data_IF_465679956849
#
_entry.id   IF_465679956849
#
_cell.length_a   1.000
_cell.length_b   1.000
_cell.length_c   1.000
_cell.angle_alpha   90.00
_cell.angle_beta   90.00
_cell.angle_gamma   90.00
#
_symmetry.space_group_name_H-M   'P 1'
#
loop_
_entity.id
_entity.type
_entity.pdbx_description
1 polymer ?
#
# COMPACT_ATOMS: atom_id res chain seq x y z
N UNK A 1 -2.58 -6.05 27.51
CA UNK A 1 -3.26 -5.98 26.55
C UNK A 1 -2.48 -6.58 25.70
N UNK A 2 -3.04 -7.39 24.35
CA UNK A 2 -3.12 -8.25 23.46
C UNK A 2 -2.10 -7.24 22.29
N UNK A 3 -1.31 -7.71 21.74
CA UNK A 3 -0.56 -6.73 20.67
C UNK A 3 -1.06 -6.66 19.38
N UNK A 4 -1.39 -5.93 18.24
CA UNK A 4 -2.51 -6.03 17.32
C UNK A 4 -1.98 -6.91 16.55
N UNK A 5 -2.71 -7.88 15.82
CA UNK A 5 -2.08 -8.90 14.68
C UNK A 5 -1.57 -8.46 13.63
N UNK A 6 -1.05 -9.36 12.33
CA UNK A 6 -0.45 -8.61 11.38
C UNK A 6 -1.69 -8.91 10.41
N UNK A 7 -2.23 -7.40 9.99
CA UNK A 7 -3.27 -7.42 9.32
C UNK A 7 -2.62 -7.65 7.54
N UNK A 8 -3.45 -8.22 7.09
CA UNK A 8 -3.01 -8.67 5.56
C UNK A 8 -3.97 -8.39 4.63
N UNK A 9 -3.84 -7.43 3.51
CA UNK A 9 -5.13 -7.74 2.79
C UNK A 9 -4.56 -8.02 1.21
N UNK A 10 -4.90 -8.01 0.25
CA UNK A 10 -5.02 -8.41 -0.84
C UNK A 10 -6.05 -8.12 -2.30
N UNK A 11 -5.52 -8.12 -3.20
CA UNK A 11 -6.68 -7.43 -4.32
C UNK A 11 -5.95 -7.92 -5.70
N UNK A 12 -7.00 -8.48 -6.53
CA UNK A 12 -6.70 -7.94 -7.89
C UNK A 12 -6.21 -6.73 -8.88
N UNK A 13 -5.31 -6.77 -9.70
CA UNK A 13 -4.84 -5.50 -10.21
C UNK A 13 -6.32 -4.59 -11.06
N UNK A 14 -7.35 -5.64 -11.66
CA UNK A 14 -7.86 -5.74 -12.25
C UNK A 14 -9.43 -5.15 -11.56
N UNK A 15 -9.50 -5.71 -9.96
CA UNK A 15 -10.64 -5.59 -9.81
C UNK A 15 -10.79 -3.53 -8.76
N UNK A 16 -9.76 -3.03 -8.86
CA UNK A 16 -9.52 -1.92 -8.76
C UNK A 16 -10.49 -1.05 -8.69
N UNK A 17 -11.74 -0.27 -7.80
CA UNK A 17 -12.11 0.87 -8.63
C UNK A 17 -11.19 2.02 -8.99
N UNK A 18 -11.61 2.71 -10.22
CA UNK A 18 -11.74 3.78 -10.72
C UNK A 18 -11.35 4.74 -9.63
N UNK A 19 -12.91 5.27 -8.56
CA UNK A 19 -12.47 6.12 -7.68
C UNK A 19 -11.93 5.69 -6.18
N UNK A 20 -11.51 4.52 -6.36
CA UNK A 20 -10.00 4.17 -5.51
C UNK A 20 -8.68 4.51 -6.11
N UNK A 21 -8.49 4.64 -7.49
CA UNK A 21 -7.24 5.47 -7.57
C UNK A 21 -7.44 7.10 -8.28
N UNK A 22 -8.17 7.00 -8.16
CA UNK A 22 -8.53 8.49 -8.32
C UNK A 22 -8.41 9.27 -7.10
N UNK A 23 -8.68 9.23 -5.80
CA UNK A 23 -9.16 9.15 -4.66
C UNK A 23 -7.48 9.05 -4.03
N UNK A 24 -6.49 8.51 -4.16
CA UNK A 24 -4.98 8.60 -4.46
C UNK A 24 -4.40 10.34 -4.16
N UNK A 25 -3.82 10.54 -3.67
CA UNK A 25 -2.91 11.85 -2.91
C UNK A 25 -2.09 11.84 -4.32
N UNK A 26 -2.41 13.35 -4.71
CA UNK A 26 -1.78 13.91 -6.26
C UNK A 26 -0.04 13.49 -5.92
N UNK A 27 0.88 13.30 -5.56
CA UNK A 27 2.10 12.58 -4.94
C UNK A 27 2.15 11.30 -6.06
N UNK A 28 0.78 10.27 -5.42
CA UNK A 28 1.20 9.15 -6.03
C UNK A 28 0.97 8.91 -7.09
N UNK A 29 -0.42 9.62 -7.37
CA UNK A 29 -0.55 9.71 -9.12
C UNK A 29 -0.09 10.21 -10.01
N UNK A 30 0.85 11.37 -9.69
CA UNK A 30 2.10 11.89 -10.65
C UNK A 30 2.91 10.46 -10.68
N UNK A 31 3.01 10.09 -9.40
CA UNK A 31 4.19 8.93 -9.47
C UNK A 31 3.94 7.92 -10.44
N UNK A 32 2.58 7.18 -10.73
CA UNK A 32 2.29 6.07 -11.15
C UNK A 32 1.90 6.62 -12.92
N UNK A 33 1.93 7.61 -13.02
CA UNK A 33 1.96 8.84 -14.39
C UNK A 33 3.26 8.85 -15.16
N UNK A 34 4.60 8.56 -14.17
CA UNK A 34 5.51 8.37 -13.88
C UNK A 34 5.83 7.12 -15.15
N UNK A 35 5.57 5.87 -14.53
CA UNK A 35 5.32 4.67 -15.17
C UNK A 35 5.16 4.53 -16.98
N UNK A 36 6.04 4.27 -17.29
CA UNK A 36 5.93 3.85 -19.11
C UNK A 36 5.02 2.83 -19.39
N UNK A 37 5.35 1.77 -18.43
CA UNK A 37 4.33 0.71 -18.50
C UNK A 37 2.88 0.84 -18.16
N UNK A 38 1.66 0.25 -18.32
CA UNK A 38 0.57 0.42 -18.26
C UNK A 38 0.34 -0.14 -17.28
N UNK A 39 0.75 -1.73 -16.69
CA UNK A 39 0.88 -2.54 -16.28
C UNK A 39 1.24 -2.19 -14.94
N UNK A 40 2.70 -1.62 -15.20
CA UNK A 40 3.48 -1.42 -13.88
C UNK A 40 2.86 0.04 -13.06
N UNK A 41 1.87 0.98 -13.80
CA UNK A 41 1.36 1.94 -13.52
C UNK A 41 0.05 1.32 -12.55
N UNK A 42 -0.41 0.54 -13.29
CA UNK A 42 -1.69 -0.09 -12.57
C UNK A 42 -1.32 -0.99 -11.08
N UNK A 43 -0.51 -1.80 -11.27
CA UNK A 43 0.26 -2.43 -9.76
C UNK A 43 0.57 -1.67 -9.02
N UNK A 44 1.29 -0.53 -9.12
CA UNK A 44 1.64 0.69 -8.06
C UNK A 44 0.34 1.34 -7.64
N UNK A 45 -0.73 1.56 -8.50
CA UNK A 45 -2.30 2.29 -8.56
C UNK A 45 -2.75 1.21 -7.30
N UNK A 46 -2.67 -0.03 -7.38
CA UNK A 46 -3.36 -0.69 -6.60
C UNK A 46 -2.95 -1.33 -5.53
N UNK A 47 -1.27 -1.42 -5.19
CA UNK A 47 -0.63 -1.41 -4.16
C UNK A 47 -1.00 -0.05 -3.40
N UNK A 48 -0.89 1.26 -3.77
CA UNK A 48 -1.00 2.54 -3.07
C UNK A 48 -2.51 2.34 -2.64
N UNK A 49 -3.92 2.03 -3.35
CA UNK A 49 -4.95 1.97 -2.76
C UNK A 49 -5.34 1.08 -1.39
N UNK A 50 -4.69 -0.14 -1.88
CA UNK A 50 -5.03 -1.21 -1.12
C UNK A 50 -4.39 -0.93 0.32
N UNK A 51 -3.03 -0.34 0.46
CA UNK A 51 -2.00 -0.15 1.25
C UNK A 51 -2.98 1.11 2.12
N UNK A 52 -3.67 2.10 1.71
CA UNK A 52 -4.24 3.11 2.54
C UNK A 52 -5.64 2.95 2.89
N UNK A 53 -5.66 1.98 2.17
CA UNK A 53 -7.15 1.41 2.95
C UNK A 53 -6.96 0.29 4.11
N UNK A 54 -5.55 -0.72 4.10
CA UNK A 54 -5.70 -1.62 5.29
C UNK A 54 -5.00 -0.61 6.27
N UNK A 55 -4.47 0.74 5.91
CA UNK A 55 -3.68 1.82 7.28
C UNK A 55 -5.06 2.12 7.85
N UNK A 56 -5.70 2.81 7.00
CA UNK A 56 -7.02 3.32 7.74
C UNK A 56 -7.82 2.47 8.38
N UNK A 57 -8.00 1.56 8.08
CA UNK A 57 -8.51 0.01 9.45
C UNK A 57 -7.26 -0.33 10.42
N UNK A 58 -5.89 -0.48 10.20
CA UNK A 58 -5.50 -0.88 11.19
C UNK A 58 -5.36 0.36 12.29
N UNK A 59 -4.97 1.36 11.92
CA UNK A 59 -4.70 2.28 12.72
C UNK A 59 -5.66 2.95 13.15
N UNK A 60 -7.33 3.43 12.23
CA UNK A 60 -8.65 3.99 12.82
C UNK A 60 -8.10 5.02 11.86
N UNK A 61 -7.33 5.81 11.72
CA UNK A 61 -6.89 6.91 10.90
C UNK A 61 -6.97 6.99 9.42
N UNK A 62 -7.74 8.73 8.81
CA UNK A 62 -8.10 8.76 6.95
C UNK A 62 -6.85 7.99 6.81
N UNK A 63 -7.32 6.99 5.68
CA UNK A 63 -6.48 6.61 4.78
C UNK A 63 -5.55 7.53 3.54
N UNK A 64 -5.97 8.84 3.83
CA UNK A 64 -4.63 9.59 2.98
C UNK A 64 -3.98 10.51 3.63
N UNK A 65 -4.45 10.47 5.26
CA UNK A 65 -3.10 11.17 6.56
C UNK A 65 -2.21 10.08 6.42
N UNK A 66 -1.86 8.99 6.02
CA UNK A 66 -0.66 8.68 6.16
C UNK A 66 0.20 8.87 5.30
N UNK A 67 1.50 8.97 6.17
CA UNK A 67 3.11 9.20 4.75
C UNK A 67 3.37 8.63 4.55
N UNK A 68 3.47 8.04 3.56
CA UNK A 68 4.30 6.59 2.88
C UNK A 68 5.47 7.20 1.93
N UNK A 69 6.34 6.42 2.18
CA UNK A 69 7.75 6.45 1.50
C UNK A 69 8.14 5.80 1.61
N UNK A 70 9.74 5.69 1.43
CA UNK A 70 10.90 4.27 0.99
C UNK A 70 11.67 4.62 1.86
N UNK A 71 12.62 3.40 2.43
CA UNK A 71 13.62 3.67 3.00
C UNK A 71 14.92 3.64 2.26
N UNK A 72 16.04 3.69 2.54
CA UNK A 72 17.27 3.41 1.42
C UNK A 72 17.44 2.77 0.83
N UNK A 73 16.87 1.23 1.25
CA UNK A 73 16.61 0.33 -0.03
C UNK A 73 15.40 0.10 -0.89
N UNK A 74 14.08 0.67 -0.89
CA UNK A 74 13.47 1.04 -1.57
C UNK A 74 12.24 0.32 -1.28
N UNK A 75 12.42 0.02 0.34
CA UNK A 75 10.76 -0.78 0.70
C UNK A 75 9.90 0.57 0.82
N UNK A 76 8.50 0.22 1.04
CA UNK A 76 7.69 0.87 1.87
C UNK A 76 7.78 1.05 3.22
N UNK A 77 7.74 2.74 3.21
CA UNK A 77 7.71 2.80 5.07
C UNK A 77 6.34 3.73 4.99
N UNK A 78 5.61 3.62 6.53
CA UNK A 78 4.78 4.23 6.95
C UNK A 78 5.16 5.59 8.36
N UNK A 79 5.66 6.43 7.64
CA UNK A 79 6.34 7.38 8.54
C UNK A 79 5.01 7.73 9.85
N UNK A 80 6.31 7.20 10.91
CA UNK A 80 5.55 7.63 12.75
C UNK A 80 4.13 6.05 12.46
N UNK A 81 4.34 5.22 11.93
CA UNK A 81 3.01 4.35 11.69
C UNK A 81 3.41 3.04 12.01
N UNK A 82 2.78 1.86 11.79
CA UNK A 82 2.75 0.65 11.71
C UNK A 82 4.05 0.02 10.47
N UNK A 83 4.79 -0.61 10.81
CA UNK A 83 5.18 -1.78 9.68
C UNK A 83 4.19 -1.97 8.18
N UNK A 84 4.99 -1.87 7.41
CA UNK A 84 4.23 -2.53 6.35
C UNK A 84 4.96 -3.18 5.25
N UNK A 85 4.37 -4.00 4.38
CA UNK A 85 5.42 -4.72 2.88
C UNK A 85 4.11 -4.52 2.45
N UNK A 86 4.66 -4.89 0.99
CA UNK A 86 3.60 -4.33 -0.56
C UNK A 86 4.09 -5.62 -1.15
N UNK A 87 4.13 -6.73 -1.95
CA UNK A 87 4.09 -7.65 -2.51
C UNK A 87 3.42 -7.55 -3.49
N UNK A 88 3.68 -8.07 -5.00
CA UNK A 88 3.04 -8.41 -6.06
C UNK A 88 3.41 -9.44 -6.86
N UNK A 89 2.25 -10.10 -7.48
CA UNK A 89 2.77 -10.93 -8.37
C UNK A 89 1.90 -11.58 -9.16
N UNK A 90 2.07 -11.56 -10.69
CA UNK A 90 0.92 -11.40 -11.73
C UNK A 90 0.29 -10.39 -11.62
N UNK A 91 -1.07 -10.61 -12.02
CA UNK A 91 -2.42 -9.68 -11.44
C UNK A 91 -2.93 -9.37 -10.02
N UNK A 92 -1.84 -9.95 -9.00
CA UNK A 92 -2.39 -9.90 -7.62
C UNK A 92 -1.72 -8.82 -7.14
N UNK A 93 -1.99 -7.62 -5.86
CA UNK A 93 -1.22 -7.17 -4.77
C UNK A 93 -1.52 -7.68 -3.17
N UNK A 94 -0.65 -7.72 -2.68
CA UNK A 94 -0.98 -8.26 -1.64
C UNK A 94 -0.02 -7.04 -0.27
N UNK A 95 -0.68 -6.42 0.65
CA UNK A 95 -0.20 -5.54 1.41
C UNK A 95 -0.40 -6.17 3.16
N UNK A 96 0.65 -5.78 3.45
CA UNK A 96 0.54 -6.23 5.25
C UNK A 96 0.79 -5.08 6.46
N UNK A 97 0.39 -4.72 7.49
CA UNK A 97 0.61 -4.33 8.54
C UNK A 97 0.98 -4.95 9.92
N UNK A 98 2.12 -4.12 10.75
CA UNK A 98 2.34 -4.86 11.57
C UNK A 98 2.56 -3.74 12.81
N UNK A 99 2.34 -3.60 14.35
CA UNK A 99 2.97 -2.92 15.15
C UNK A 99 3.79 -2.09 15.04
N UNK A 100 5.23 -2.74 14.82
CA UNK A 100 6.12 -2.14 14.78
C UNK A 100 6.90 -3.91 14.37
N UNK A 101 8.82 -2.85 13.67
CA UNK A 101 9.43 -3.81 13.53
C UNK A 101 9.44 -4.20 12.04
N UNK A 102 10.32 -5.32 11.64
CA UNK A 102 10.11 -5.31 10.24
C UNK A 102 9.30 -6.74 9.63
N UNK A 103 8.80 -6.50 8.11
CA UNK A 103 7.25 -7.35 7.69
C UNK A 103 8.12 -7.23 6.21
N UNK A 104 7.98 -8.63 6.16
CA UNK A 104 8.13 -8.99 4.55
C UNK A 104 6.88 -10.01 4.45
N UNK A 105 6.21 -10.18 3.24
CA UNK A 105 5.51 -10.98 2.61
C UNK A 105 5.91 -11.28 1.08
N UNK A 106 5.21 -12.26 0.85
CA UNK A 106 5.57 -12.70 -0.96
C UNK A 106 4.61 -13.72 -1.14
N UNK A 107 4.04 -13.31 -2.62
CA UNK A 107 3.49 -14.23 -2.98
C UNK A 107 3.72 -15.29 -4.18
#
# INVERSE_FOLDING_TARGET
MADSPISVAFSKVQDLPEAAKSGLPAAERERADSFKAAQRRDQYLCARALLRALLQRYTGNPANSHELGSDDKGKPVCAGGPAISIAHSGGIVMCAAAPHGEIGIDI
#
